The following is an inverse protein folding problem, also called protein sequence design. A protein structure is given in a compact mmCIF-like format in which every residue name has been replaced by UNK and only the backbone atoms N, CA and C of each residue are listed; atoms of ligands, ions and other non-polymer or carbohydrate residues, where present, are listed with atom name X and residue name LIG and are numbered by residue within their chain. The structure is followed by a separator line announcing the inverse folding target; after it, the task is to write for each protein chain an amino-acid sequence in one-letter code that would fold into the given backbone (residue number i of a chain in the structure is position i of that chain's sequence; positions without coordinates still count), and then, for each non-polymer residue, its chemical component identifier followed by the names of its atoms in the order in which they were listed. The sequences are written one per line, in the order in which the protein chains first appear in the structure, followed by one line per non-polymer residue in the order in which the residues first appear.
data_IF_883140737143
#
_entry.id   IF_883140737143
#
_cell.length_a   1.000
_cell.length_b   1.000
_cell.length_c   1.000
_cell.angle_alpha   90.00
_cell.angle_beta   90.00
_cell.angle_gamma   90.00
#
_symmetry.space_group_name_H-M   'P 1'
#
loop_
_entity.id
_entity.type
_entity.pdbx_description
1 polymer ?
#
# COMPACT_ATOMS: atom_id res chain seq x y z
N UNK A 1 -1.17 -6.69 17.56
CA UNK A 1 -1.65 -7.92 18.49
C UNK A 1 -0.31 -8.22 18.17
N UNK A 2 0.32 -9.29 17.40
CA UNK A 2 1.65 -9.87 17.72
C UNK A 2 3.17 -9.19 17.21
N UNK A 3 3.05 -7.54 16.92
CA UNK A 3 4.43 -7.02 16.38
C UNK A 3 4.94 -6.95 14.92
N UNK A 4 3.99 -8.25 14.18
CA UNK A 4 4.41 -8.54 12.81
C UNK A 4 3.96 -7.10 12.02
N UNK A 5 4.61 -7.48 10.45
CA UNK A 5 3.92 -6.32 9.88
C UNK A 5 3.24 -7.36 8.80
N UNK A 6 1.99 -6.42 7.99
CA UNK A 6 0.85 -7.29 7.03
C UNK A 6 1.10 -6.72 5.74
N UNK A 7 2.34 -7.20 4.67
CA UNK A 7 2.22 -6.59 3.63
C UNK A 7 1.20 -7.10 2.54
N UNK A 8 0.29 -6.42 2.08
CA UNK A 8 -0.68 -6.46 1.45
C UNK A 8 -0.66 -6.87 -0.05
N UNK A 9 -0.59 -7.66 -0.80
CA UNK A 9 0.09 -7.88 -2.13
C UNK A 9 -0.92 -8.33 -3.05
N UNK A 10 -0.25 -7.72 -4.51
CA UNK A 10 -0.96 -8.71 -5.81
C UNK A 10 -0.99 -9.82 -6.45
N UNK A 11 -1.56 -10.32 -7.09
CA UNK A 11 -1.46 -12.22 -7.74
C UNK A 11 -0.65 -11.65 -9.07
N UNK A 12 -0.25 -12.82 -9.75
CA UNK A 12 0.35 -13.48 -11.44
C UNK A 12 -0.91 -12.85 -12.06
N UNK A 13 -2.21 -12.38 -12.28
CA UNK A 13 -3.09 -12.58 -12.91
C UNK A 13 -3.46 -10.94 -11.58
N UNK A 14 -3.69 -9.90 -12.63
CA UNK A 14 -4.42 -8.83 -12.25
C UNK A 14 -5.52 -8.41 -12.96
N UNK A 15 -6.39 -7.48 -12.43
CA UNK A 15 -7.29 -6.54 -13.05
C UNK A 15 -6.92 -5.35 -12.57
N UNK A 16 -8.07 -4.40 -13.39
CA UNK A 16 -8.07 -2.90 -13.07
C UNK A 16 -8.30 -2.76 -11.55
N UNK A 17 -8.79 -3.38 -10.55
CA UNK A 17 -9.21 -3.55 -9.73
C UNK A 17 -8.27 -2.81 -8.69
N UNK A 18 -8.43 -2.11 -7.49
CA UNK A 18 -7.32 -1.37 -6.95
C UNK A 18 -7.87 -1.62 -5.57
N UNK A 19 -8.62 -2.22 -4.63
CA UNK A 19 -8.93 -2.84 -3.75
C UNK A 19 -8.02 -2.81 -2.98
N UNK A 20 -6.55 -3.79 -2.94
CA UNK A 20 -5.58 -3.77 -2.25
C UNK A 20 -5.02 -2.39 -1.59
N UNK A 21 -5.03 -1.18 -2.43
CA UNK A 21 -4.44 -0.24 -1.88
C UNK A 21 -5.00 0.45 -0.94
N UNK A 22 -6.76 0.53 -1.08
CA UNK A 22 -7.42 0.64 0.20
C UNK A 22 -7.48 -0.12 1.45
N UNK A 23 -7.53 -1.37 1.26
CA UNK A 23 -7.32 -2.47 2.10
C UNK A 23 -5.38 -2.03 2.84
N UNK A 24 -4.89 -1.58 2.38
CA UNK A 24 -3.30 -1.52 2.77
C UNK A 24 -3.34 -0.02 3.79
N UNK A 25 -4.06 1.44 3.31
CA UNK A 25 -4.18 2.30 3.77
C UNK A 25 -5.38 2.04 5.11
N UNK A 26 -6.19 1.15 5.07
CA UNK A 26 -7.36 1.23 6.10
C UNK A 26 -6.87 0.70 7.04
N UNK A 27 -5.91 -0.50 6.97
CA UNK A 27 -5.43 -1.38 8.17
C UNK A 27 -3.95 -0.66 8.69
N UNK A 28 -3.55 0.89 7.76
CA UNK A 28 -2.47 0.87 8.36
C UNK A 28 -1.03 0.69 8.05
N UNK A 29 -1.14 -0.56 6.65
CA UNK A 29 -0.46 -1.75 6.61
C UNK A 29 1.29 -1.58 6.76
N UNK A 30 1.71 -0.05 6.67
CA UNK A 30 2.84 0.86 6.10
C UNK A 30 3.79 0.00 4.68
N UNK A 31 3.17 -1.14 4.41
CA UNK A 31 3.75 -1.60 3.22
C UNK A 31 2.71 -1.99 2.19
N UNK A 32 3.05 -2.49 1.06
CA UNK A 32 2.33 -2.95 -0.20
C UNK A 32 3.29 -3.69 -1.60
N UNK A 33 2.50 -4.86 -1.75
CA UNK A 33 3.36 -4.83 -2.65
C UNK A 33 2.54 -4.96 -4.15
N UNK A 34 2.65 -4.45 -5.18
CA UNK A 34 1.77 -4.37 -6.38
C UNK A 34 2.30 -4.30 -7.72
N UNK A 35 3.27 -4.25 -7.89
CA UNK A 35 4.15 -4.99 -9.00
C UNK A 35 5.01 -3.84 -9.92
N UNK A 36 5.40 -3.93 -10.59
CA UNK A 36 6.57 -3.40 -11.49
C UNK A 36 5.88 -1.92 -11.60
N UNK A 37 6.22 -0.61 -11.81
CA UNK A 37 5.52 0.51 -12.62
C UNK A 37 5.42 -0.31 -13.77
N UNK A 38 5.17 -0.81 -14.87
CA UNK A 38 4.24 -0.89 -15.71
C UNK A 38 3.00 -2.02 -15.98
N UNK A 39 2.15 -2.33 -17.22
CA UNK A 39 0.89 -2.46 -16.92
C UNK A 39 -0.25 -1.61 -15.93
N UNK A 40 -1.35 -1.78 -16.56
CA UNK A 40 -2.38 -1.16 -16.13
C UNK A 40 -2.61 -1.83 -14.87
N UNK A 41 -2.80 -2.96 -14.84
CA UNK A 41 -3.40 -3.40 -13.66
C UNK A 41 -2.45 -3.87 -12.10
N UNK A 42 -0.96 -3.14 -12.47
CA UNK A 42 -0.59 -2.63 -11.18
C UNK A 42 -0.48 -1.34 -11.43
N UNK A 43 -0.28 -0.29 -12.33
CA UNK A 43 -0.42 0.88 -12.28
C UNK A 43 -1.79 1.54 -11.57
N UNK A 44 -2.82 0.65 -11.90
CA UNK A 44 -4.17 1.26 -11.39
C UNK A 44 -4.12 1.07 -9.45
N UNK A 45 -3.07 0.49 -8.58
CA UNK A 45 -2.80 0.21 -7.39
C UNK A 45 -2.30 1.17 -7.25
N UNK A 46 -1.09 1.82 -7.76
CA UNK A 46 -0.26 2.84 -7.56
C UNK A 46 -1.16 4.61 -7.64
N UNK A 47 -2.19 3.93 -8.80
CA UNK A 47 -2.46 5.59 -8.87
C UNK A 47 -4.25 5.44 -7.87
N UNK A 48 -4.42 4.37 -7.51
CA UNK A 48 -5.57 4.92 -6.23
C UNK A 48 -4.40 4.95 -5.01
N UNK A 49 -3.35 4.59 -4.48
CA UNK A 49 -2.76 5.45 -3.72
C UNK A 49 -2.50 7.37 -3.76
N UNK A 50 -2.31 7.46 -4.72
CA UNK A 50 -2.26 8.74 -4.96
C UNK A 50 -3.22 9.62 -5.28
N UNK A 51 -4.22 9.07 -5.32
CA UNK A 51 -6.03 9.79 -4.99
C UNK A 51 -6.36 9.29 -3.55
N UNK A 52 -5.81 8.69 -2.49
CA UNK A 52 -6.03 8.00 -1.47
C UNK A 52 -5.35 9.35 -0.51
N UNK A 53 -4.14 9.62 -1.35
CA UNK A 53 -3.14 10.40 -0.91
C UNK A 53 -3.65 12.01 -0.37
N UNK A 54 -4.18 11.97 -2.34
CA UNK A 54 -4.46 13.53 -2.35
C UNK A 54 -6.28 14.35 -1.29
N UNK A 55 -6.94 12.40 -1.25
CA UNK A 55 -8.05 12.70 -0.37
C UNK A 55 -7.51 13.15 0.98
N UNK A 56 -6.54 12.66 1.27
CA UNK A 56 -6.03 12.51 2.82
C UNK A 56 -5.33 13.65 2.92
N UNK A 57 -5.01 14.75 1.90
CA UNK A 57 -4.18 16.16 2.01
C UNK A 57 -3.00 15.92 3.45
N UNK A 58 -3.29 16.82 4.16
CA UNK A 58 -2.82 17.04 5.53
C UNK A 58 -2.83 16.02 6.32
N UNK A 59 -3.39 15.07 6.63
CA UNK A 59 -3.25 13.67 7.54
C UNK A 59 -2.55 12.88 6.59
N UNK A 60 -2.51 12.84 5.46
CA UNK A 60 -1.53 11.58 4.81
C UNK A 60 -0.22 11.58 5.38
N UNK A 61 -0.05 10.31 6.08
CA UNK A 61 1.43 10.40 6.23
C UNK A 61 2.15 9.11 5.19
N UNK A 62 3.60 9.32 5.22
CA UNK A 62 4.19 8.15 4.98
C UNK A 62 5.50 7.91 5.93
N UNK A 63 5.71 6.73 6.10
CA UNK A 63 6.44 6.01 7.36
C UNK A 63 7.69 5.88 7.07
N UNK A 64 7.79 5.21 5.75
CA UNK A 64 9.29 5.35 5.07
C UNK A 64 9.60 4.23 6.17
N UNK A 65 11.34 4.32 6.27
CA UNK A 65 12.03 2.88 7.42
C UNK A 65 11.06 3.30 8.27
N UNK A 66 9.91 3.93 9.08
CA UNK A 66 9.51 3.49 10.61
C UNK A 66 8.21 2.67 10.21
N UNK A 67 8.36 1.94 8.70
CA UNK A 67 7.20 1.08 8.56
C UNK A 67 7.97 -0.19 9.15
N UNK A 68 8.67 -0.62 8.96
CA UNK A 68 9.51 -1.46 9.91
C UNK A 68 9.15 -1.70 10.93
N UNK A 69 8.33 -1.30 12.15
CA UNK A 69 7.77 -1.28 13.49
C UNK A 69 8.15 -2.57 13.88
N UNK A 70 8.48 -3.93 13.32
CA UNK A 70 8.87 -5.58 14.11
C UNK A 70 10.10 -5.34 13.79
N UNK A 71 11.04 -4.34 13.57
CA UNK A 71 12.44 -4.55 13.71
C UNK A 71 13.00 -3.78 14.67
N UNK A 72 13.99 -4.20 15.98
CA UNK A 72 14.59 -3.44 16.69
C UNK A 72 16.30 -3.22 16.30
N UNK A 73 16.24 -1.98 16.92
CA UNK A 73 17.13 -1.57 16.11
C UNK A 73 18.68 -2.53 17.23
#
# INVERSE_FOLDING_TARGET
EAGYTAVVSHRSGETEDSTIADIAVATNAGQIKTGSLSRTDRIAKYNQLLRIEDQLGEVAEYRGLKSFYNLKK
#
